data_IF_526588949476
#
_entry.id   IF_526588949476
#
_cell.length_a   1.000
_cell.length_b   1.000
_cell.length_c   1.000
_cell.angle_alpha   90.00
_cell.angle_beta   90.00
_cell.angle_gamma   90.00
#
_symmetry.space_group_name_H-M   'P 1'
#
loop_
_entity.id
_entity.type
_entity.pdbx_description
1 polymer ?
#
# COMPACT_ATOMS: atom_id res chain seq x y z
N UNK A 1 -20.54 -5.95 8.97
CA UNK A 1 -19.91 -5.84 7.94
C UNK A 1 -18.60 -5.04 8.59
N UNK A 2 -17.57 -5.73 8.09
CA UNK A 2 -16.26 -5.76 8.93
C UNK A 2 -15.11 -4.63 8.06
N UNK A 3 -14.57 -3.68 9.03
CA UNK A 3 -13.93 -2.29 8.20
C UNK A 3 -12.49 -2.77 7.74
N UNK A 4 -12.08 -1.72 7.01
CA UNK A 4 -10.52 -1.99 6.46
C UNK A 4 -9.98 -0.83 6.76
N UNK A 5 -8.92 -0.70 6.94
CA UNK A 5 -7.74 0.32 7.37
C UNK A 5 -7.29 0.44 5.84
N UNK A 6 -7.80 1.71 5.26
CA UNK A 6 -7.16 2.33 3.88
C UNK A 6 -6.27 3.28 4.04
N UNK A 7 -5.06 3.13 3.34
CA UNK A 7 -4.24 3.70 3.94
C UNK A 7 -3.12 4.60 2.71
N UNK A 8 -4.07 4.42 1.71
CA UNK A 8 -3.09 5.19 -0.08
C UNK A 8 -2.89 6.84 0.28
N UNK A 9 -3.66 7.13 0.74
CA UNK A 9 -3.40 9.46 1.76
C UNK A 9 -2.09 9.19 2.51
N UNK A 10 -1.96 8.68 3.02
CA UNK A 10 -1.03 8.40 4.01
C UNK A 10 0.72 7.70 3.33
N UNK A 11 0.59 7.20 2.55
CA UNK A 11 1.67 6.44 2.02
C UNK A 11 2.29 7.56 1.05
N UNK A 12 1.15 7.69 0.07
CA UNK A 12 1.09 8.93 -1.65
C UNK A 12 1.12 10.28 -1.15
N UNK A 13 0.42 10.78 -0.30
CA UNK A 13 -0.25 12.10 -0.06
C UNK A 13 0.09 12.84 1.49
N UNK A 14 1.37 12.42 1.96
CA UNK A 14 1.82 12.44 3.33
C UNK A 14 1.86 14.07 3.19
N UNK A 15 3.14 14.25 2.14
CA UNK A 15 2.88 15.83 1.88
C UNK A 15 2.25 16.68 1.64
N UNK A 16 1.04 16.46 1.37
CA UNK A 16 0.37 17.22 1.42
C UNK A 16 -0.32 17.82 2.61
N UNK A 17 -0.48 18.88 2.90
CA UNK A 17 -0.65 19.57 4.43
C UNK A 17 -2.10 19.13 4.89
N UNK A 18 -3.39 18.63 3.95
CA UNK A 18 -4.33 18.48 4.47
C UNK A 18 -4.32 16.76 5.08
N UNK A 19 -3.10 16.14 4.31
CA UNK A 19 -3.31 14.70 4.83
C UNK A 19 -2.36 14.67 6.28
N UNK A 20 -1.94 15.36 6.39
CA UNK A 20 -0.97 15.71 7.78
C UNK A 20 -2.00 16.05 8.88
N UNK A 21 -2.68 17.05 8.40
CA UNK A 21 -3.73 18.27 9.39
C UNK A 21 -4.71 16.64 9.91
N UNK A 22 -4.97 16.36 8.70
CA UNK A 22 -6.56 15.33 8.96
C UNK A 22 -5.61 14.03 10.37
N UNK A 23 -4.61 13.46 9.41
CA UNK A 23 -3.88 12.36 10.59
C UNK A 23 -3.69 13.04 11.83
N UNK A 24 -3.05 14.26 12.45
CA UNK A 24 -2.91 14.87 13.48
C UNK A 24 -4.58 15.32 14.10
N UNK A 25 -5.20 15.87 13.18
CA UNK A 25 -6.53 15.52 13.70
C UNK A 25 -7.48 13.89 14.81
N UNK A 26 -7.38 13.38 13.66
CA UNK A 26 -7.63 11.87 14.11
C UNK A 26 -7.17 11.37 15.27
N UNK A 27 -5.79 11.56 15.50
CA UNK A 27 -4.80 10.84 16.19
C UNK A 27 -4.49 11.75 17.62
N UNK A 28 -4.49 12.90 17.38
CA UNK A 28 -3.86 14.37 18.36
C UNK A 28 -2.53 14.27 18.31
N UNK A 29 -1.39 13.67 17.33
CA UNK A 29 -0.11 13.51 17.66
C UNK A 29 0.17 14.42 16.16
N UNK A 30 1.33 15.32 16.43
CA UNK A 30 1.93 16.23 15.28
C UNK A 30 2.11 14.93 14.21
N UNK A 31 2.61 14.90 13.11
CA UNK A 31 3.58 13.77 12.53
C UNK A 31 4.82 14.53 12.05
N UNK A 32 5.62 15.43 13.02
CA UNK A 32 6.70 16.05 12.52
C UNK A 32 8.13 15.18 12.68
N UNK A 33 8.17 14.24 13.03
CA UNK A 33 9.77 13.38 12.87
C UNK A 33 8.94 12.16 12.58
N UNK A 34 10.18 11.14 12.02
CA UNK A 34 9.85 9.45 11.66
C UNK A 34 9.08 8.71 13.13
N UNK A 35 9.53 9.17 14.41
CA UNK A 35 8.83 8.90 15.95
C UNK A 35 7.52 9.17 15.92
N UNK A 36 7.65 10.47 15.70
CA UNK A 36 5.85 11.08 15.81
C UNK A 36 5.03 10.67 14.79
N UNK A 37 5.60 10.08 13.41
CA UNK A 37 4.52 9.24 12.53
C UNK A 37 4.43 8.33 12.94
N UNK A 38 5.14 7.57 13.24
CA UNK A 38 4.84 6.07 13.39
C UNK A 38 4.32 6.31 14.68
N UNK A 39 3.93 7.25 15.56
CA UNK A 39 3.08 6.80 17.12
C UNK A 39 1.90 7.27 16.46
N UNK A 40 1.58 8.59 15.58
CA UNK A 40 0.61 8.95 15.03
C UNK A 40 -0.11 7.54 13.92
N UNK A 41 0.75 6.62 13.32
CA UNK A 41 0.18 5.86 12.43
C UNK A 41 -0.14 4.74 13.82
N UNK A 42 0.70 4.28 14.34
CA UNK A 42 0.25 3.36 15.45
C UNK A 42 -1.02 3.70 16.29
N UNK A 43 -1.86 4.71 16.72
CA UNK A 43 -2.92 5.60 17.26
C UNK A 43 -4.47 4.96 16.26
N UNK A 44 -3.74 5.09 15.30
CA UNK A 44 -4.76 4.55 14.02
C UNK A 44 -5.31 3.35 14.27
N UNK A 45 -3.78 2.07 13.98
CA UNK A 45 -4.50 0.77 13.79
C UNK A 45 -4.95 0.69 15.35
N UNK A 46 -4.13 0.72 16.57
CA UNK A 46 -4.99 0.77 17.96
C UNK A 46 -6.82 1.14 17.83
N UNK A 47 -7.12 2.44 16.97
CA UNK A 47 -8.44 3.32 16.90
C UNK A 47 -9.12 1.68 16.32
N UNK A 48 -8.55 1.50 15.21
CA UNK A 48 -8.98 0.73 14.42
C UNK A 48 -9.25 -0.98 14.75
N UNK A 49 -8.60 -1.05 15.75
CA UNK A 49 -8.36 -2.39 16.09
C UNK A 49 -9.66 -2.83 17.20
N UNK A 50 -10.06 -1.52 17.88
CA UNK A 50 -10.88 -1.39 18.94
C UNK A 50 -12.64 -1.37 18.15
N UNK A 51 -12.03 -1.05 16.62
CA UNK A 51 -13.32 -1.50 16.43
C UNK A 51 -13.86 -2.57 15.85
N UNK A 52 -12.69 -3.49 15.73
CA UNK A 52 -12.59 -4.46 14.85
C UNK A 52 -12.84 -4.80 13.36
N UNK A 53 -11.27 -3.97 13.18
CA UNK A 53 -10.31 -3.81 11.87
C UNK A 53 -10.25 -5.77 11.24
N UNK A 54 -10.59 -6.06 9.82
CA UNK A 54 -10.61 -6.86 9.51
C UNK A 54 -9.17 -7.27 8.73
N UNK A 55 -8.93 -6.14 7.75
CA UNK A 55 -7.37 -5.80 7.14
C UNK A 55 -6.66 -3.92 7.06
N UNK A 56 -5.52 -3.99 7.06
CA UNK A 56 -5.01 -2.53 6.23
C UNK A 56 -5.16 -3.15 4.90
N UNK A 57 -5.02 -2.28 4.04
CA UNK A 57 -5.20 -2.49 2.25
C UNK A 57 -4.53 -0.87 2.03
N UNK A 58 -3.87 -1.13 0.98
CA UNK A 58 -3.48 -0.46 -0.17
C UNK A 58 -3.61 -0.53 -1.51
N UNK A 59 -3.72 0.85 -2.73
CA UNK A 59 -3.36 0.20 -3.70
C UNK A 59 -1.98 0.45 -4.23
N UNK A 60 -1.28 0.01 -5.11
CA UNK A 60 0.08 0.49 -5.45
C UNK A 60 0.08 0.67 -6.61
N UNK A 61 0.66 1.77 -7.58
CA UNK A 61 1.06 1.81 -8.34
C UNK A 61 2.39 1.02 -8.86
N UNK A 62 2.56 0.62 -10.40
CA UNK A 62 3.43 0.15 -11.03
C UNK A 62 4.55 0.09 -11.21
N UNK A 63 5.08 1.12 -11.10
CA UNK A 63 6.75 1.30 -10.05
C UNK A 63 6.75 1.48 -9.01
N UNK A 64 5.61 1.18 -8.06
CA UNK A 64 6.62 1.21 -6.44
C UNK A 64 7.18 0.02 -5.93
N UNK A 65 8.07 0.21 -5.45
CA UNK A 65 9.12 -0.99 -4.95
C UNK A 65 9.12 -0.58 -3.48
N UNK A 66 8.37 -1.56 -2.59
CA UNK A 66 8.75 -1.17 -0.59
C UNK A 66 10.31 -1.65 -0.33
N UNK A 67 11.01 -0.92 0.19
CA UNK A 67 11.72 -1.47 1.02
C UNK A 67 11.99 -0.24 2.51
N UNK A 68 12.49 -0.96 3.23
CA UNK A 68 13.42 -0.62 4.61
C UNK A 68 13.86 1.30 4.10
N UNK A 69 13.44 1.82 5.08
CA UNK A 69 13.73 3.22 4.99
C UNK A 69 14.39 3.73 6.36
N UNK A 70 15.76 4.28 6.40
CA UNK A 70 16.25 4.28 8.21
C UNK A 70 15.25 5.65 8.65
N UNK A 71 14.76 5.66 9.75
CA UNK A 71 14.70 6.42 10.62
C UNK A 71 14.83 8.23 10.30
N UNK A 72 16.62 8.34 10.04
CA UNK A 72 16.89 9.66 10.30
C UNK A 72 17.27 10.17 8.63
N UNK A 73 17.03 9.24 7.44
CA UNK A 73 16.88 9.24 6.58
C UNK A 73 15.31 9.54 6.07
N UNK A 74 14.13 9.22 6.58
CA UNK A 74 12.64 9.89 7.01
C UNK A 74 12.74 10.74 7.49
N UNK A 75 13.56 11.32 8.62
CA UNK A 75 13.67 12.93 9.13
C UNK A 75 13.74 14.03 8.72
N UNK A 76 14.69 13.60 7.95
CA UNK A 76 15.47 14.62 6.77
C UNK A 76 14.15 15.12 5.60
N UNK A 77 13.12 13.99 5.48
CA UNK A 77 12.31 14.12 4.45
C UNK A 77 10.97 14.54 4.93
N UNK A 78 10.81 14.83 6.18
CA UNK A 78 9.94 14.86 7.12
C UNK A 78 10.36 16.06 7.00
N UNK A 79 10.93 16.94 7.97
CA UNK A 79 11.26 18.51 8.32
C UNK A 79 11.23 19.20 7.11
N UNK A 80 11.56 18.85 5.55
CA UNK A 80 11.29 19.45 4.53
C UNK A 80 9.92 19.80 4.45
N UNK A 81 9.12 18.77 4.56
CA UNK A 81 7.70 18.81 4.06
C UNK A 81 6.98 19.92 5.19
N UNK A 82 7.53 19.62 6.35
CA UNK A 82 7.16 20.75 7.78
C UNK A 82 7.86 22.55 7.68
N UNK A 83 8.85 22.52 6.82
CA UNK A 83 9.29 23.03 6.48
C UNK A 83 8.67 23.72 5.30
N UNK A 84 7.76 23.84 4.57
CA UNK A 84 6.48 24.14 3.67
C UNK A 84 7.78 23.84 2.13
N UNK A 85 8.70 23.17 2.16
CA UNK A 85 9.60 22.89 0.32
C UNK A 85 8.88 21.66 0.37
N UNK A 86 8.72 21.82 -1.46
CA UNK A 86 8.27 21.05 -2.25
C UNK A 86 9.25 19.42 -1.97
N UNK A 87 8.69 18.12 -2.19
CA UNK A 87 9.64 17.13 -2.36
C UNK A 87 9.79 17.15 -3.31
N UNK A 88 11.52 16.54 -4.16
CA UNK A 88 11.85 15.66 -5.17
C UNK A 88 11.08 13.90 -5.06
N UNK A 89 11.22 13.91 -6.42
CA UNK A 89 10.65 12.63 -6.73
C UNK A 89 11.06 11.50 -5.66
N UNK A 90 12.51 11.46 -5.41
CA UNK A 90 13.38 10.39 -4.76
C UNK A 90 12.73 10.46 -3.41
N UNK A 91 12.69 11.97 -3.10
CA UNK A 91 12.16 11.94 -1.57
C UNK A 91 10.87 12.12 -1.22
N UNK A 92 9.92 11.98 -2.33
CA UNK A 92 8.47 11.65 -2.37
C UNK A 92 8.57 9.91 -1.97
N UNK A 93 9.12 9.09 -2.78
CA UNK A 93 9.57 8.00 -2.61
C UNK A 93 9.89 6.98 -1.40
N UNK A 94 11.10 8.13 -1.00
CA UNK A 94 11.61 7.74 0.56
C UNK A 94 10.54 7.84 1.60
N UNK A 95 9.61 9.24 1.70
CA UNK A 95 8.72 9.22 2.70
C UNK A 95 7.34 8.16 2.18
N UNK A 96 7.15 7.48 1.19
CA UNK A 96 6.53 6.64 0.80
C UNK A 96 6.71 5.11 1.52
N UNK A 97 7.30 5.06 1.21
CA UNK A 97 8.88 3.70 1.57
C UNK A 97 8.68 3.77 2.62
N UNK A 98 8.59 4.61 3.53
CA UNK A 98 8.69 4.68 5.37
C UNK A 98 7.61 4.54 6.05
N UNK A 99 6.77 5.08 5.24
CA UNK A 99 5.31 4.80 5.70
C UNK A 99 4.85 3.42 5.20
N UNK A 100 4.87 2.72 4.30
CA UNK A 100 4.69 1.88 3.54
C UNK A 100 5.68 0.43 4.83
N UNK A 101 6.23 1.31 4.53
CA UNK A 101 7.34 -0.27 6.15
C UNK A 101 6.59 -0.22 7.28
N UNK A 102 6.62 0.67 7.44
CA UNK A 102 6.06 0.94 9.45
C UNK A 102 4.23 0.20 8.94
N UNK A 103 3.88 0.47 8.44
CA UNK A 103 1.96 -0.10 8.32
C UNK A 103 2.19 -1.42 7.67
N UNK A 104 3.59 -1.78 7.04
CA UNK A 104 3.67 -3.86 7.49
C UNK A 104 4.44 -4.07 9.11
N UNK A 105 5.30 -3.22 9.96
CA UNK A 105 5.32 -3.36 10.90
C UNK A 105 4.17 -3.36 11.76
N UNK A 106 3.18 -2.75 11.59
CA UNK A 106 2.28 -2.33 12.53
C UNK A 106 1.20 -3.28 11.87
N UNK A 107 1.15 -3.96 10.85
CA UNK A 107 0.35 -5.21 10.38
C UNK A 107 0.79 -6.61 10.85
N UNK A 108 1.78 -6.62 11.41
CA UNK A 108 2.60 -7.71 12.08
C UNK A 108 2.17 -7.45 13.51
N UNK A 109 2.52 -6.56 14.20
CA UNK A 109 2.16 -6.11 15.76
C UNK A 109 0.75 -6.43 16.37
N UNK A 110 -0.19 -5.81 15.11
CA UNK A 110 -1.74 -6.56 15.44
C UNK A 110 -2.24 -7.54 15.00
N UNK A 111 -1.44 -8.14 13.97
CA UNK A 111 -1.46 -9.46 13.84
C UNK A 111 -2.60 -9.19 12.38
N UNK A 112 -2.77 -8.42 11.98
CA UNK A 112 -3.80 -7.88 10.95
C UNK A 112 -3.37 -8.01 9.21
N UNK A 113 -3.86 -9.27 7.83
CA UNK A 113 -3.51 -8.84 6.74
C UNK A 113 -3.19 -7.31 6.60
N UNK A 114 -2.43 -7.63 5.78
CA UNK A 114 -2.17 -6.38 4.44
C UNK A 114 -2.25 -6.40 3.54
N UNK A 115 -3.60 -6.51 2.66
CA UNK A 115 -4.20 -6.42 1.22
C UNK A 115 -3.15 -5.68 0.08
N UNK A 116 -2.65 -5.95 -0.48
CA UNK A 116 -2.07 -5.69 -1.57
C UNK A 116 -2.36 -5.36 -2.88
N UNK A 117 -3.71 -3.95 -3.43
CA UNK A 117 -3.57 -4.62 -4.58
C UNK A 117 -3.05 -3.33 -5.53
N UNK A 118 -2.14 -4.62 -6.85
CA UNK A 118 -0.58 -3.97 -7.45
C UNK A 118 -1.05 -3.37 -8.90
N UNK A 119 -0.39 -2.26 -9.45
CA UNK A 119 -0.22 -2.46 -10.56
C UNK A 119 -1.45 -1.67 -11.28
N UNK A 120 -1.88 -0.44 -10.90
CA UNK A 120 -2.75 0.52 -11.43
C UNK A 120 -2.38 1.69 -11.60
N UNK A 121 -2.38 2.03 -13.06
CA UNK A 121 -2.21 3.57 -13.84
C UNK A 121 -3.93 4.16 -13.65
N UNK A 122 -3.58 4.59 -13.00
CA UNK A 122 -4.64 5.81 -12.03
C UNK A 122 -5.40 7.34 -13.81
N UNK A 123 -6.29 6.96 -13.79
CA UNK A 123 -6.55 8.31 -14.59
C UNK A 123 -5.89 8.24 -16.27
N UNK A 124 -5.70 7.15 -17.02
CA UNK A 124 -4.92 6.87 -17.95
C UNK A 124 -6.05 7.99 -19.16
N UNK A 125 -7.21 7.65 -19.16
CA UNK A 125 -8.20 8.53 -20.07
C UNK A 125 -8.86 9.68 -19.33
N UNK A 126 -8.74 11.08 -19.51
CA UNK A 126 -8.44 12.09 -18.74
C UNK A 126 -10.10 12.50 -18.60
N UNK A 127 -10.89 12.19 -19.99
CA UNK A 127 -12.23 12.59 -19.81
C UNK A 127 -13.36 11.02 -19.82
N UNK A 128 -12.43 10.41 -19.39
CA UNK A 128 -13.45 9.11 -19.43
C UNK A 128 -14.34 9.09 -17.97
N UNK A 129 -15.47 7.80 -18.01
CA UNK A 129 -15.81 8.03 -17.03
C UNK A 129 -14.94 7.17 -15.73
N UNK A 130 -15.25 7.72 -14.33
CA UNK A 130 -14.51 7.83 -13.22
C UNK A 130 -13.72 5.85 -13.46
N UNK A 131 -15.23 5.10 -13.33
CA UNK A 131 -14.98 4.01 -13.37
C UNK A 131 -13.57 3.26 -15.00
N UNK A 132 -14.02 3.90 -15.51
CA UNK A 132 -13.15 3.69 -16.84
C UNK A 132 -11.81 4.11 -16.98
N UNK A 133 -11.16 4.91 -16.34
CA UNK A 133 -10.19 5.91 -16.52
C UNK A 133 -8.81 4.82 -16.18
N UNK A 134 -9.37 3.84 -15.12
CA UNK A 134 -7.63 3.08 -14.70
C UNK A 134 -7.22 1.90 -15.51
N UNK A 135 -6.25 1.74 -15.91
CA UNK A 135 -5.27 0.69 -16.39
C UNK A 135 -4.49 0.11 -16.43
N UNK A 136 -4.04 -1.55 -16.50
CA UNK A 136 -3.03 -2.15 -15.70
C UNK A 136 -1.98 -1.70 -16.63
N UNK A 137 -0.41 -2.20 -15.74
CA UNK A 137 0.51 -1.65 -16.33
C UNK A 137 1.87 -2.97 -16.54
N UNK A 138 1.77 -3.11 -17.62
CA UNK A 138 3.29 -4.13 -17.51
C UNK A 138 4.31 -4.36 -17.30
N UNK A 139 5.00 -2.89 -16.27
CA UNK A 139 6.05 -2.76 -15.82
C UNK A 139 6.04 -3.61 -14.39
N UNK A 140 4.48 -4.21 -13.76
CA UNK A 140 4.88 -4.68 -12.40
C UNK A 140 5.34 -5.89 -12.92
N UNK A 141 6.10 -6.23 -11.80
CA UNK A 141 7.17 -7.43 -11.37
C UNK A 141 6.41 -7.51 -9.76
N UNK A 142 5.85 -8.76 -9.56
CA UNK A 142 6.12 -8.88 -8.42
C UNK A 142 7.64 -9.34 -7.51
N UNK A 143 8.49 -9.80 -8.03
CA UNK A 143 9.69 -9.79 -7.39
C UNK A 143 10.37 -8.33 -7.03
N UNK A 144 9.93 -7.43 -6.97
CA UNK A 144 9.90 -6.01 -6.37
C UNK A 144 9.29 -5.83 -4.63
N UNK A 145 8.75 -6.69 -4.50
CA UNK A 145 7.60 -6.86 -3.36
C UNK A 145 8.93 -8.50 -2.20
N UNK A 146 9.74 -9.05 -2.80
CA UNK A 146 10.11 -10.08 -2.31
C UNK A 146 10.87 -9.60 -0.56
N UNK A 147 11.65 -8.35 -0.98
CA UNK A 147 12.41 -7.64 0.17
C UNK A 147 10.93 -7.84 1.50
N UNK A 148 9.98 -7.26 1.03
CA UNK A 148 8.87 -7.12 2.04
C UNK A 148 8.43 -8.68 2.47
N UNK A 149 7.94 -9.52 1.61
CA UNK A 149 7.25 -10.83 2.41
C UNK A 149 8.77 -11.58 3.05
N UNK A 150 9.94 -11.24 2.50
CA UNK A 150 10.72 -11.99 4.14
C UNK A 150 10.82 -11.74 5.32
N UNK A 151 10.58 -9.67 5.03
CA UNK A 151 10.92 -9.24 6.08
C UNK A 151 9.68 -9.24 7.44
N UNK A 152 8.73 -9.66 6.59
CA UNK A 152 7.50 -10.04 7.46
C UNK A 152 6.87 -10.88 7.39
N UNK A 153 7.11 -12.64 8.01
CA UNK A 153 7.25 -13.72 7.36
C UNK A 153 5.76 -13.90 8.05
N UNK A 154 5.06 -13.45 9.81
CA UNK A 154 3.77 -13.80 9.79
C UNK A 154 2.72 -12.85 9.44
N UNK A 155 3.15 -11.74 8.88
CA UNK A 155 1.74 -11.23 8.09
C UNK A 155 1.47 -11.90 6.52
N UNK A 156 -0.01 -11.77 6.57
CA UNK A 156 -0.30 -12.50 5.64
C UNK A 156 -0.99 -11.42 4.56
N UNK A 157 -0.41 -11.64 3.42
CA UNK A 157 -0.39 -10.60 2.13
C UNK A 157 -1.33 -11.38 1.29
N UNK A 158 -2.86 -10.82 1.48
CA UNK A 158 -3.65 -10.70 0.16
C UNK A 158 -3.22 -9.93 -0.64
N UNK A 159 -2.79 -10.52 -1.83
CA UNK A 159 -2.31 -9.85 -3.18
C UNK A 159 -3.10 -10.23 -4.34
N UNK A 160 -4.05 -8.78 -5.13
CA UNK A 160 -4.90 -8.63 -6.24
C UNK A 160 -3.40 -7.74 -7.43
N UNK A 161 -3.62 -8.59 -8.35
CA UNK A 161 -3.06 -7.98 -9.56
C UNK A 161 -3.98 -7.70 -10.57
N UNK A 162 -3.85 -6.88 -11.19
CA UNK A 162 -4.68 -6.01 -12.30
C UNK A 162 -4.39 -6.87 -13.71
N UNK A 163 -3.01 -6.61 -14.22
CA UNK A 163 -2.16 -7.38 -15.24
C UNK A 163 -2.45 -8.86 -15.29
N UNK A 164 -2.70 -9.59 -16.30
CA UNK A 164 -2.80 -11.14 -16.73
C UNK A 164 -0.81 -11.73 -16.36
N UNK A 165 -0.22 -10.97 -16.94
CA UNK A 165 0.72 -11.69 -16.94
C UNK A 165 1.67 -11.66 -15.15
N UNK A 166 0.96 -10.61 -14.14
CA UNK A 166 1.35 -11.13 -13.32
C UNK A 166 0.72 -11.89 -12.12
N UNK A 167 -0.58 -12.41 -12.93
CA UNK A 167 -1.13 -13.46 -12.36
C UNK A 167 -0.27 -14.81 -12.60
N UNK A 168 0.21 -14.78 -13.32
CA UNK A 168 1.01 -16.17 -13.67
C UNK A 168 1.94 -16.18 -12.44
N UNK A 169 2.86 -15.10 -12.04
CA UNK A 169 3.61 -14.76 -10.92
C UNK A 169 2.72 -14.79 -9.36
N UNK A 170 2.15 -14.13 -9.83
CA UNK A 170 1.22 -13.48 -8.49
C UNK A 170 0.96 -15.41 -7.63
N UNK A 171 0.43 -16.56 -8.85
CA UNK A 171 0.34 -18.04 -8.32
C UNK A 171 1.76 -18.71 -7.89
N UNK A 172 3.02 -18.35 -8.78
CA UNK A 172 4.33 -18.71 -8.28
C UNK A 172 4.71 -18.01 -7.18
N UNK A 173 4.06 -16.90 -6.85
CA UNK A 173 4.51 -16.35 -5.67
C UNK A 173 4.14 -17.12 -4.20
N UNK A 174 2.60 -17.21 -4.62
CA UNK A 174 1.83 -18.36 -3.29
C UNK A 174 2.34 -19.56 -3.44
N UNK A 175 3.08 -19.89 -4.29
CA UNK A 175 3.78 -21.48 -3.59
C UNK A 175 4.91 -21.12 -2.93
N UNK A 176 6.12 -20.25 -3.20
CA UNK A 176 7.25 -19.68 -2.83
C UNK A 176 6.98 -19.23 -1.25
N UNK A 177 6.03 -17.97 -1.43
CA UNK A 177 5.95 -17.10 0.14
C UNK A 177 4.70 -18.03 0.93
N UNK A 178 4.59 -18.86 2.25
CA UNK A 178 3.32 -19.20 2.32
C UNK A 178 2.61 -17.84 3.04
N UNK A 179 3.41 -16.88 3.22
CA UNK A 179 2.49 -15.70 3.53
C UNK A 179 1.85 -14.74 2.29
N UNK A 180 1.88 -15.49 1.55
CA UNK A 180 1.03 -14.95 0.26
C UNK A 180 -0.17 -15.50 -0.28
N UNK A 181 -1.21 -14.80 0.02
CA UNK A 181 -2.76 -15.20 -0.77
C UNK A 181 -2.96 -14.68 -2.01
N UNK A 182 -3.52 -15.61 -3.10
CA UNK A 182 -4.05 -14.58 -4.17
C UNK A 182 -5.63 -14.39 -4.24
N UNK A 183 -5.44 -13.40 -4.30
CA UNK A 183 -7.01 -12.61 -4.31
C UNK A 183 -7.70 -12.44 -5.60
N UNK A 184 -8.74 -12.85 -5.94
CA UNK A 184 -9.31 -11.71 -7.68
C UNK A 184 -9.19 -10.53 -7.70
N UNK A 185 -8.92 -10.27 -9.03
CA UNK A 185 -8.91 -9.31 -9.86
C UNK A 185 -9.87 -7.94 -9.27
N UNK A 186 -9.78 -6.71 -9.41
CA UNK A 186 -10.85 -6.18 -9.38
C UNK A 186 -11.90 -5.67 -10.34
N UNK A 187 -13.17 -4.77 -9.87
CA UNK A 187 -14.53 -5.24 -10.47
C UNK A 187 -13.96 -4.79 -12.10
N UNK A 188 -13.41 -3.72 -12.42
CA UNK A 188 -12.52 -3.45 -14.21
C UNK A 188 -12.03 -4.69 -14.74
N UNK A 189 -11.47 -5.78 -14.13
CA UNK A 189 -11.03 -6.90 -14.96
C UNK A 189 -12.36 -8.07 -14.73
N UNK A 190 -13.66 -7.71 -14.72
CA UNK A 190 -14.07 -9.10 -14.27
C UNK A 190 -14.97 -8.67 -15.94
N UNK A 191 -14.24 -9.23 -16.75
CA UNK A 191 -14.51 -9.75 -18.23
C UNK A 191 -14.60 -11.46 -18.16
N UNK A 192 -15.77 -11.76 -18.61
CA UNK A 192 -15.70 -12.90 -18.44
C UNK A 192 -15.11 -14.18 -18.82
N UNK A 193 -13.67 -13.92 -20.22
CA UNK A 193 -12.91 -14.75 -20.26
C UNK A 193 -11.76 -14.23 -19.76
N UNK A 194 -11.57 -13.34 -18.61
CA UNK A 194 -10.64 -13.19 -17.77
C UNK A 194 -10.84 -14.06 -16.42
N UNK A 195 -12.21 -13.59 -15.98
CA UNK A 195 -12.74 -14.41 -14.69
C UNK A 195 -12.32 -16.10 -15.01
N UNK A 196 -12.74 -16.46 -16.11
CA UNK A 196 -12.67 -17.86 -16.68
C UNK A 196 -10.98 -18.36 -16.44
N UNK A 197 -10.24 -17.49 -17.30
CA UNK A 197 -8.80 -17.53 -17.27
C UNK A 197 -7.84 -18.11 -15.70
N UNK A 198 -8.16 -16.72 -15.26
CA UNK A 198 -7.56 -16.70 -13.69
C UNK A 198 -8.07 -17.64 -12.25
N UNK A 199 -9.71 -18.29 -12.80
CA UNK A 199 -10.22 -18.93 -12.04
C UNK A 199 -9.18 -20.54 -12.36
N UNK A 200 -8.68 -21.23 -13.66
CA UNK A 200 -8.51 -22.07 -13.91
C UNK A 200 -7.15 -22.02 -13.61
N UNK A 201 -6.22 -21.14 -13.37
CA UNK A 201 -4.98 -20.61 -13.24
C UNK A 201 -4.44 -21.01 -11.81
N UNK A 202 -5.40 -20.75 -10.90
CA UNK A 202 -5.05 -20.79 -9.16
C UNK A 202 -5.68 -22.33 -8.54
#
# INVERSE_FOLDING_TARGET
YVPCLRTDDLVFHLGKAAVRERLQKATGINPGSSATLKQAIGSLFDHFQAHGVGACAISLPPDFTPSAVTAASADVVIAKVFGGNELSADETCTLSRFVFWSLAEFCAEHKLPFDLMIGVNRRVYEDGVFQGQDLYDRRVALIQYKELLNAFPTVVFPISVLSETCNQELVSFSWIFPNVVTCGHWWYSNIPVYIERDTRGR
#
